data_IF_320750417008
#
_entry.id   IF_320750417008
#
_cell.length_a   1.000
_cell.length_b   1.000
_cell.length_c   1.000
_cell.angle_alpha   90.00
_cell.angle_beta   90.00
_cell.angle_gamma   90.00
#
_symmetry.space_group_name_H-M   'P 1'
#
loop_
_entity.id
_entity.type
_entity.pdbx_description
1 polymer ?
#
# COMPACT_ATOMS: atom_id res chain seq x y z
N UNK A 1 -0.43 -0.49 -19.25
CA UNK A 1 -0.19 -1.27 -18.22
C UNK A 1 -1.81 -2.19 -17.75
N UNK A 2 -1.86 -1.42 -17.36
CA UNK A 2 -3.64 -1.84 -16.64
C UNK A 2 -4.46 -2.45 -17.61
N UNK A 3 -4.62 -1.84 -18.68
CA UNK A 3 -5.65 -2.10 -19.81
C UNK A 3 -4.88 -3.68 -20.19
N UNK A 4 -3.45 -3.36 -20.55
CA UNK A 4 -2.76 -5.01 -20.77
C UNK A 4 -2.92 -6.25 -19.96
N UNK A 5 -2.41 -5.38 -19.12
CA UNK A 5 -2.78 -6.70 -17.95
C UNK A 5 -3.88 -7.51 -17.47
N UNK A 6 -5.01 -7.06 -17.88
CA UNK A 6 -6.54 -7.95 -18.04
C UNK A 6 -6.16 -8.86 -19.61
N UNK A 7 -6.11 -8.13 -20.62
CA UNK A 7 -5.65 -8.67 -21.74
C UNK A 7 -4.47 -10.02 -21.42
N UNK A 8 -3.77 -9.82 -21.48
CA UNK A 8 -2.36 -10.76 -20.56
C UNK A 8 -2.71 -12.11 -19.70
N UNK A 9 -4.01 -11.49 -18.50
CA UNK A 9 -4.16 -12.62 -17.48
C UNK A 9 -5.22 -13.29 -18.38
N UNK A 10 -6.31 -13.21 -19.47
CA UNK A 10 -6.80 -13.71 -19.98
C UNK A 10 -5.76 -14.76 -20.78
N UNK A 11 -5.32 -14.58 -22.50
CA UNK A 11 -4.44 -15.11 -22.80
C UNK A 11 -3.37 -16.39 -22.21
N UNK A 12 -2.86 -15.48 -21.08
CA UNK A 12 -2.47 -17.01 -20.10
C UNK A 12 -2.90 -17.60 -18.75
N UNK A 13 -4.09 -16.96 -18.69
CA UNK A 13 -5.01 -18.31 -17.94
C UNK A 13 -4.38 -17.99 -16.60
N UNK A 14 -3.71 -16.83 -16.56
CA UNK A 14 -2.79 -16.39 -15.36
C UNK A 14 -3.66 -15.14 -14.21
N UNK A 15 -3.52 -15.14 -13.12
CA UNK A 15 -3.59 -14.00 -12.38
C UNK A 15 -2.45 -12.67 -12.32
N UNK A 16 -3.07 -11.69 -12.81
CA UNK A 16 -1.73 -10.78 -13.06
C UNK A 16 -1.85 -9.79 -11.79
N UNK A 17 -0.18 -9.76 -11.15
CA UNK A 17 -0.18 -8.99 -10.08
C UNK A 17 0.63 -7.51 -10.01
N UNK A 18 -0.30 -6.57 -10.12
CA UNK A 18 0.16 -5.08 -10.83
C UNK A 18 0.85 -4.31 -9.45
N UNK A 19 1.68 -4.32 -8.99
CA UNK A 19 2.46 -3.48 -8.05
C UNK A 19 2.22 -2.29 -8.78
N UNK A 20 2.27 -1.26 -7.43
CA UNK A 20 2.04 0.11 -7.35
C UNK A 20 2.88 0.81 -6.53
N UNK A 21 3.97 1.51 -6.23
CA UNK A 21 4.32 2.23 -4.95
C UNK A 21 3.46 3.23 -4.49
N UNK A 22 3.64 4.00 -3.46
CA UNK A 22 2.95 5.04 -2.21
C UNK A 22 2.61 6.33 -3.39
N UNK A 23 4.16 6.55 -3.87
CA UNK A 23 4.32 7.76 -5.02
C UNK A 23 3.72 7.83 -6.20
N UNK A 24 3.10 6.33 -6.52
CA UNK A 24 2.50 6.33 -7.70
C UNK A 24 0.83 6.70 -7.38
N UNK A 25 0.46 5.57 -6.30
CA UNK A 25 -0.40 5.68 -6.50
C UNK A 25 -1.75 6.68 -6.14
N UNK A 26 -0.75 8.29 -4.91
CA UNK A 26 -0.89 9.16 -4.92
C UNK A 26 -0.74 10.48 -6.09
N UNK A 27 -0.35 9.84 -6.83
CA UNK A 27 0.43 10.84 -8.12
C UNK A 27 -1.17 11.27 -8.83
N UNK A 28 -1.05 12.08 -9.58
CA UNK A 28 -2.01 12.91 -10.82
C UNK A 28 -1.57 13.18 -11.71
N UNK A 29 -2.49 12.55 -13.09
CA UNK A 29 -2.04 13.01 -14.00
C UNK A 29 -3.06 13.16 -14.84
N UNK A 30 -3.05 13.76 -15.97
CA UNK A 30 -3.84 14.28 -17.10
C UNK A 30 -4.00 12.71 -17.75
N UNK A 31 -5.27 12.20 -17.97
CA UNK A 31 -5.63 10.85 -18.59
C UNK A 31 -6.03 10.97 -19.77
N UNK A 32 -5.83 10.58 -21.24
CA UNK A 32 -6.96 10.73 -22.64
C UNK A 32 -7.84 9.21 -21.99
N UNK A 33 -8.79 9.49 -22.17
CA UNK A 33 -10.29 8.85 -21.54
C UNK A 33 -9.97 8.29 -23.41
N UNK A 34 -10.55 6.62 -23.53
CA UNK A 34 -10.69 6.50 -25.03
C UNK A 34 -12.41 7.20 -24.91
N UNK A 35 -12.95 7.03 -26.04
CA UNK A 35 -14.27 7.33 -26.34
C UNK A 35 -15.35 5.79 -26.71
N UNK A 36 -14.39 5.50 -26.92
CA UNK A 36 -15.17 3.79 -27.35
C UNK A 36 -14.78 2.86 -25.90
N UNK A 37 -16.10 2.43 -25.03
CA UNK A 37 -15.79 1.23 -24.46
C UNK A 37 -14.97 -0.13 -25.04
N UNK A 38 -14.19 -0.63 -24.06
CA UNK A 38 -13.86 -1.91 -24.46
C UNK A 38 -15.11 -2.74 -24.65
N UNK A 39 -15.15 -3.64 -26.00
CA UNK A 39 -16.07 -4.85 -25.49
C UNK A 39 -15.88 -5.20 -24.42
N UNK A 40 -16.98 -5.93 -23.87
CA UNK A 40 -17.34 -7.36 -22.82
C UNK A 40 -16.84 -8.36 -23.47
N UNK A 41 -16.46 -9.36 -22.63
CA UNK A 41 -15.64 -10.37 -22.97
C UNK A 41 -16.80 -11.33 -22.89
N UNK A 42 -16.88 -12.43 -23.91
CA UNK A 42 -18.05 -13.04 -23.55
C UNK A 42 -18.06 -13.83 -22.08
N UNK A 43 -19.26 -14.33 -21.37
CA UNK A 43 -18.96 -15.03 -20.22
C UNK A 43 -18.91 -16.53 -20.80
N UNK A 44 -17.51 -17.32 -20.26
CA UNK A 44 -17.64 -18.77 -20.43
C UNK A 44 -18.71 -19.72 -19.69
N UNK A 45 -19.40 -20.22 -19.75
CA UNK A 45 -20.12 -20.83 -19.37
C UNK A 45 -20.03 -22.57 -19.60
N UNK A 46 -18.58 -23.01 -20.24
CA UNK A 46 -17.94 -23.80 -20.36
C UNK A 46 -17.32 -24.15 -19.39
N UNK A 47 -17.03 -23.63 -18.26
CA UNK A 47 -15.64 -23.44 -17.42
C UNK A 47 -15.61 -24.69 -16.97
N UNK A 48 -14.57 -25.64 -16.54
CA UNK A 48 -14.41 -27.05 -16.70
C UNK A 48 -13.89 -26.50 -14.84
N UNK A 49 -14.86 -26.99 -13.95
CA UNK A 49 -15.00 -27.23 -12.58
C UNK A 49 -13.53 -27.33 -11.98
N UNK A 50 -12.98 -28.42 -12.21
CA UNK A 50 -11.42 -28.53 -11.62
C UNK A 50 -10.77 -27.86 -11.77
N UNK A 51 -10.44 -26.93 -13.10
CA UNK A 51 -9.96 -25.96 -12.91
C UNK A 51 -9.61 -24.79 -12.02
N UNK A 52 -10.83 -24.45 -11.37
CA UNK A 52 -11.49 -23.59 -10.28
C UNK A 52 -11.91 -23.89 -8.65
N UNK A 53 -11.32 -25.60 -8.58
CA UNK A 53 -11.64 -26.17 -7.53
C UNK A 53 -9.82 -27.02 -6.86
N UNK A 54 -9.35 -26.19 -6.06
CA UNK A 54 -7.92 -26.66 -5.57
C UNK A 54 -8.12 -27.79 -4.36
N UNK A 55 -8.76 -29.06 -5.23
CA UNK A 55 -7.93 -30.40 -4.71
C UNK A 55 -6.73 -30.78 -5.06
N UNK A 56 -6.10 -31.19 -4.20
CA UNK A 56 -4.33 -31.36 -4.27
C UNK A 56 -4.39 -32.57 -5.70
N UNK A 57 -4.88 -33.46 -6.37
CA UNK A 57 -5.05 -33.88 -7.55
C UNK A 57 -5.04 -32.55 -8.71
N UNK A 58 -6.02 -31.87 -8.47
CA UNK A 58 -6.06 -31.02 -9.50
C UNK A 58 -4.73 -29.71 -9.07
N UNK A 59 -4.74 -29.74 -7.92
CA UNK A 59 -3.69 -28.83 -7.53
C UNK A 59 -1.97 -29.04 -8.29
N UNK A 60 -1.53 -30.34 -8.11
CA UNK A 60 -0.29 -30.71 -8.91
C UNK A 60 -0.48 -30.48 -10.29
N UNK A 61 -1.68 -30.96 -10.90
CA UNK A 61 -1.73 -30.50 -12.17
C UNK A 61 -1.73 -29.28 -12.59
N UNK A 62 -1.82 -28.19 -12.21
CA UNK A 62 -2.53 -26.91 -12.42
C UNK A 62 -0.56 -26.60 -12.06
N UNK A 63 -0.38 -26.94 -11.19
CA UNK A 63 0.98 -26.64 -10.97
C UNK A 63 2.27 -27.23 -12.20
N UNK A 64 2.43 -28.37 -12.29
CA UNK A 64 2.82 -28.51 -13.57
C UNK A 64 2.77 -27.87 -14.88
N UNK A 65 0.92 -27.32 -15.02
CA UNK A 65 0.76 -26.68 -16.27
C UNK A 65 1.87 -25.09 -16.52
N UNK A 66 1.67 -24.31 -14.61
CA UNK A 66 2.08 -23.15 -14.83
C UNK A 66 3.94 -23.31 -15.00
N UNK A 67 4.10 -24.68 -13.91
CA UNK A 67 5.82 -24.78 -14.17
C UNK A 67 6.26 -25.29 -15.74
N UNK A 68 5.81 -25.28 -16.52
CA UNK A 68 5.57 -26.00 -17.86
C UNK A 68 5.72 -24.47 -18.84
N UNK A 69 5.11 -23.28 -18.38
CA UNK A 69 4.99 -22.16 -18.72
C UNK A 69 5.60 -21.14 -18.28
N UNK A 70 6.74 -21.24 -17.83
CA UNK A 70 7.55 -20.32 -17.23
C UNK A 70 8.65 -19.92 -18.30
N UNK A 71 9.19 -20.84 -19.16
CA UNK A 71 9.80 -20.79 -20.33
C UNK A 71 9.15 -19.37 -21.32
N UNK A 72 7.84 -19.82 -21.52
CA UNK A 72 6.96 -19.21 -22.27
C UNK A 72 7.08 -17.36 -21.65
N UNK A 73 6.54 -17.63 -20.23
CA UNK A 73 6.59 -16.33 -19.72
C UNK A 73 7.73 -15.28 -19.14
N UNK A 74 8.80 -16.18 -19.52
CA UNK A 74 10.20 -15.39 -19.17
C UNK A 74 10.46 -15.01 -20.80
N UNK A 75 10.29 -15.64 -21.72
CA UNK A 75 10.15 -14.94 -23.30
C UNK A 75 9.38 -13.82 -23.42
N UNK A 76 8.36 -13.51 -23.33
CA UNK A 76 7.29 -12.66 -22.95
C UNK A 76 7.68 -11.21 -22.59
N UNK A 77 8.33 -11.59 -20.90
CA UNK A 77 8.92 -10.69 -20.44
C UNK A 77 10.21 -9.91 -21.19
N UNK A 78 10.94 -11.27 -21.94
CA UNK A 78 12.16 -10.74 -22.52
C UNK A 78 11.55 -9.85 -24.38
N UNK A 79 11.07 -9.84 -24.33
CA UNK A 79 9.61 -9.12 -25.93
C UNK A 79 9.04 -8.29 -25.80
N UNK A 80 8.38 -8.04 -24.27
CA UNK A 80 7.56 -6.83 -23.65
C UNK A 80 8.09 -5.39 -24.06
N UNK A 81 7.24 -4.60 -24.19
CA UNK A 81 7.02 -3.47 -24.92
C UNK A 81 7.21 -2.55 -23.25
N UNK A 82 7.20 -3.14 -22.24
CA UNK A 82 7.29 -2.66 -20.92
C UNK A 82 8.83 -2.48 -20.51
N UNK A 83 9.47 -3.60 -20.55
CA UNK A 83 10.08 -4.29 -20.71
C UNK A 83 11.70 -3.31 -21.72
N UNK A 84 12.46 -2.34 -21.61
CA UNK A 84 13.39 -1.78 -22.64
C UNK A 84 14.54 -2.55 -22.65
N UNK A 85 14.71 -2.91 -23.97
CA UNK A 85 15.80 -3.40 -23.72
C UNK A 85 17.39 -2.64 -24.31
N UNK A 86 18.35 -2.71 -23.69
CA UNK A 86 19.44 -1.81 -23.76
C UNK A 86 19.85 -1.64 -25.13
N UNK A 87 20.70 -0.51 -25.13
CA UNK A 87 21.50 -0.20 -26.83
C UNK A 87 22.91 -0.74 -26.18
N UNK A 88 22.97 -2.21 -26.54
CA UNK A 88 24.09 -2.88 -25.86
C UNK A 88 25.49 -2.59 -27.12
N UNK A 89 27.04 -2.44 -27.29
CA UNK A 89 27.52 -2.21 -27.88
C UNK A 89 28.04 -3.36 -28.55
N UNK A 90 28.14 -3.54 -30.25
CA UNK A 90 28.55 -4.42 -30.82
C UNK A 90 29.49 -5.68 -30.25
N UNK A 91 29.06 -6.56 -30.81
CA UNK A 91 29.85 -7.73 -30.71
C UNK A 91 31.55 -7.60 -31.05
N UNK A 92 32.31 -7.96 -30.18
CA UNK A 92 33.74 -8.07 -30.62
C UNK A 92 34.39 -6.19 -29.99
N UNK A 93 33.77 -5.25 -29.91
CA UNK A 93 33.71 -4.15 -29.31
C UNK A 93 33.63 -4.20 -27.61
N UNK A 94 35.30 -3.85 -27.23
CA UNK A 94 34.89 -3.91 -25.50
C UNK A 94 33.90 -3.93 -24.95
N UNK A 95 33.91 -4.32 -23.26
CA UNK A 95 32.54 -4.15 -22.57
C UNK A 95 32.98 -2.88 -21.82
N UNK A 96 31.02 -2.19 -21.77
CA UNK A 96 31.17 -1.45 -20.87
C UNK A 96 31.63 -1.41 -19.51
N UNK A 97 32.14 -0.08 -19.13
CA UNK A 97 32.39 -0.15 -17.98
C UNK A 97 31.48 -0.18 -16.75
N UNK A 98 30.17 0.33 -17.32
CA UNK A 98 28.71 -0.16 -16.42
C UNK A 98 27.46 -0.16 -17.52
N UNK A 99 26.74 -1.17 -16.93
CA UNK A 99 25.66 -1.37 -17.20
C UNK A 99 24.50 -1.20 -16.41
N UNK A 100 23.31 -0.91 -16.42
CA UNK A 100 22.10 -0.50 -15.33
C UNK A 100 20.83 -1.73 -15.39
N UNK A 101 20.33 -2.11 -14.50
CA UNK A 101 18.98 -2.90 -14.36
C UNK A 101 18.15 -2.43 -13.49
N UNK A 102 17.03 -1.48 -14.36
CA UNK A 102 16.61 -0.45 -13.14
C UNK A 102 14.93 -0.95 -13.56
N UNK A 103 14.23 -0.48 -12.38
CA UNK A 103 12.88 -0.85 -12.29
C UNK A 103 12.25 0.22 -11.51
N UNK A 104 10.80 0.16 -11.81
CA UNK A 104 9.81 0.83 -11.39
C UNK A 104 9.87 2.51 -11.30
N UNK A 105 10.01 3.13 -10.19
CA UNK A 105 10.27 4.95 -10.73
C UNK A 105 11.93 4.87 -9.86
N UNK A 106 12.66 3.95 -9.93
CA UNK A 106 14.15 4.12 -10.03
C UNK A 106 14.75 4.33 -11.40
N UNK A 107 14.12 3.80 -12.50
CA UNK A 107 14.18 3.94 -13.65
C UNK A 107 14.43 5.19 -14.51
N UNK A 108 13.04 6.40 -13.41
CA UNK A 108 13.22 7.29 -14.06
C UNK A 108 14.00 8.32 -13.34
N UNK A 109 15.21 7.55 -12.06
CA UNK A 109 15.95 8.28 -11.44
C UNK A 109 17.35 8.32 -12.71
N UNK A 110 17.32 7.53 -12.68
CA UNK A 110 18.07 6.67 -13.74
C UNK A 110 18.53 7.83 -14.93
N UNK A 111 16.87 7.42 -15.77
CA UNK A 111 17.23 8.32 -16.86
C UNK A 111 17.59 10.04 -16.49
N UNK A 112 16.97 10.65 -15.43
CA UNK A 112 17.82 11.88 -15.21
C UNK A 112 19.04 12.07 -14.54
N UNK A 113 19.75 10.85 -14.09
CA UNK A 113 20.75 11.33 -13.49
C UNK A 113 21.68 11.00 -15.09
N UNK A 114 21.36 10.44 -15.93
CA UNK A 114 22.20 10.05 -17.43
C UNK A 114 21.57 11.13 -17.95
N UNK A 115 20.85 11.97 -18.05
CA UNK A 115 20.48 13.08 -19.06
C UNK A 115 20.79 14.80 -18.65
N UNK A 116 21.88 14.45 -17.17
CA UNK A 116 21.93 15.67 -16.71
C UNK A 116 23.28 16.63 -17.28
N UNK A 117 23.17 17.35 -18.19
CA UNK A 117 24.42 18.00 -18.74
C UNK A 117 25.22 18.17 -17.11
N UNK A 118 26.53 17.88 -17.51
CA UNK A 118 27.88 18.40 -19.31
C UNK A 118 27.81 17.44 -20.11
N UNK A 119 26.84 15.94 -19.96
CA UNK A 119 27.34 14.47 -20.25
C UNK A 119 26.35 14.59 -21.73
N UNK A 120 26.45 15.96 -22.62
CA UNK A 120 25.91 15.50 -24.04
C UNK A 120 26.52 14.40 -24.74
N UNK A 121 27.08 13.67 -24.44
CA UNK A 121 27.68 12.76 -25.40
C UNK A 121 28.23 11.51 -24.12
N UNK A 122 28.91 11.92 -23.17
CA UNK A 122 29.37 10.42 -22.50
C UNK A 122 28.04 9.35 -21.93
N UNK A 123 27.10 9.67 -22.00
CA UNK A 123 25.70 9.13 -21.15
C UNK A 123 25.11 8.22 -22.27
N UNK A 124 25.46 8.37 -23.49
CA UNK A 124 25.19 7.28 -24.59
C UNK A 124 25.54 6.59 -24.75
N UNK A 125 26.33 6.21 -23.81
CA UNK A 125 27.42 4.97 -23.77
C UNK A 125 26.95 3.99 -22.48
N UNK A 126 26.01 4.19 -21.67
CA UNK A 126 25.85 3.26 -20.69
C UNK A 126 24.69 2.69 -20.82
N UNK A 127 24.58 0.99 -20.88
CA UNK A 127 23.16 0.65 -21.63
C UNK A 127 22.53 0.10 -20.31
N UNK A 128 21.08 0.82 -20.28
CA UNK A 128 19.99 0.60 -19.42
C UNK A 128 18.65 -0.59 -19.96
N UNK A 129 19.01 -1.53 -19.10
CA UNK A 129 17.73 -2.42 -19.16
C UNK A 129 16.79 -1.83 -18.27
N UNK A 130 15.28 -2.06 -18.76
CA UNK A 130 14.50 -1.60 -17.83
C UNK A 130 13.22 -2.80 -17.45
N UNK A 131 12.98 -3.15 -16.57
CA UNK A 131 12.31 -4.19 -15.92
C UNK A 131 11.21 -3.94 -15.16
N UNK A 132 10.13 -4.35 -16.14
CA UNK A 132 8.74 -3.76 -15.47
C UNK A 132 7.29 -4.93 -15.67
N UNK A 133 7.94 -6.14 -16.36
CA UNK A 133 7.30 -7.39 -16.50
C UNK A 133 8.06 -8.34 -15.98
N UNK A 134 7.09 -9.39 -15.55
CA UNK A 134 8.27 -10.47 -14.63
C UNK A 134 7.40 -11.67 -15.20
N UNK A 135 8.21 -13.03 -15.28
CA UNK A 135 9.73 -13.19 -14.56
C UNK A 135 10.43 -12.31 -15.20
N UNK A 136 11.68 -12.45 -14.12
CA UNK A 136 12.82 -12.05 -14.55
C UNK A 136 13.53 -12.52 -16.44
N UNK A 137 13.17 -11.44 -17.09
CA UNK A 137 13.82 -11.71 -18.62
C UNK A 137 15.75 -12.25 -18.53
N UNK A 138 15.55 -13.33 -18.36
CA UNK A 138 16.89 -13.89 -18.03
C UNK A 138 17.82 -13.69 -19.21
N UNK A 139 17.27 -13.77 -20.23
CA UNK A 139 18.41 -13.44 -21.82
C UNK A 139 18.57 -12.04 -21.72
N UNK A 140 17.46 -11.16 -21.44
CA UNK A 140 18.21 -9.61 -21.43
C UNK A 140 19.19 -9.59 -20.25
N UNK A 141 18.92 -10.20 -18.95
CA UNK A 141 19.73 -9.74 -18.20
C UNK A 141 21.01 -10.00 -18.39
N UNK A 142 21.65 -11.87 -19.04
CA UNK A 142 22.52 -12.42 -19.81
C UNK A 142 23.69 -11.26 -20.61
N UNK A 143 22.67 -10.89 -21.73
CA UNK A 143 22.91 -10.12 -22.38
C UNK A 143 24.35 -8.79 -21.91
N UNK A 144 23.13 -8.14 -21.33
CA UNK A 144 23.66 -7.22 -19.98
C UNK A 144 25.25 -7.17 -19.53
N UNK A 145 25.13 -8.53 -18.44
CA UNK A 145 26.35 -8.97 -17.98
C UNK A 145 27.30 -9.36 -18.43
N UNK A 146 26.93 -9.77 -19.94
CA UNK A 146 28.20 -10.28 -20.72
C UNK A 146 28.72 -9.10 -21.35
N UNK A 147 28.06 -8.40 -21.85
CA UNK A 147 28.00 -6.90 -22.30
C UNK A 147 28.93 -5.67 -21.51
N UNK A 148 29.28 -5.95 -20.09
CA UNK A 148 29.35 -4.86 -19.17
C UNK A 148 30.33 -5.55 -18.10
N UNK A 149 31.12 -4.76 -17.83
CA UNK A 149 32.60 -5.24 -16.69
C UNK A 149 31.59 -5.21 -15.24
N UNK A 150 30.49 -4.39 -14.91
CA UNK A 150 29.74 -3.95 -13.28
C UNK A 150 28.34 -4.18 -14.10
N UNK A 151 27.33 -4.30 -13.42
CA UNK A 151 26.27 -4.04 -13.40
C UNK A 151 25.68 -3.64 -12.22
N UNK A 152 24.93 -2.48 -12.42
CA UNK A 152 24.28 -1.67 -10.98
C UNK A 152 22.48 -1.80 -11.17
N UNK A 153 22.04 -2.66 -10.22
CA UNK A 153 20.54 -3.08 -9.66
C UNK A 153 20.05 -1.61 -9.08
N UNK A 154 19.30 -1.17 -9.61
CA UNK A 154 18.51 0.33 -9.45
C UNK A 154 17.22 0.28 -8.86
N UNK A 155 16.70 -0.43 -7.76
CA UNK A 155 15.38 -0.84 -7.57
C UNK A 155 15.24 -0.19 -6.17
N UNK A 156 13.41 0.26 -5.81
CA UNK A 156 13.34 0.77 -4.58
C UNK A 156 12.79 -0.41 -3.78
N UNK A 157 12.45 -0.59 -2.29
CA UNK A 157 12.24 -1.09 -1.03
C UNK A 157 13.48 -2.36 -1.04
N UNK A 158 12.72 -3.56 -1.17
CA UNK A 158 14.02 -4.37 -0.74
C UNK A 158 14.36 -4.57 -2.48
N UNK A 159 15.51 -5.70 -2.23
CA UNK A 159 16.55 -5.56 -3.85
C UNK A 159 16.36 -6.86 -4.33
N UNK A 160 14.43 -7.25 -4.76
CA UNK A 160 13.94 -8.38 -5.14
C UNK A 160 15.17 -8.53 -6.70
N UNK A 161 15.15 -7.57 -7.70
CA UNK A 161 15.77 -7.82 -8.63
C UNK A 161 17.30 -8.57 -8.41
N UNK A 162 17.92 -7.39 -7.65
CA UNK A 162 19.61 -8.00 -7.07
C UNK A 162 19.40 -9.41 -6.62
N UNK A 163 18.54 -9.71 -5.79
CA UNK A 163 18.56 -11.21 -5.33
C UNK A 163 18.53 -12.00 -6.16
N UNK A 164 17.51 -11.89 -6.81
CA UNK A 164 17.58 -12.85 -8.15
C UNK A 164 18.64 -12.97 -9.27
N UNK A 165 18.79 -11.97 -9.59
CA UNK A 165 20.15 -11.47 -10.35
C UNK A 165 21.70 -12.56 -9.89
N UNK A 166 21.67 -12.19 -8.62
CA UNK A 166 23.05 -12.57 -7.43
C UNK A 166 22.22 -14.33 -7.59
N UNK A 167 21.13 -15.13 -7.45
CA UNK A 167 20.67 -16.52 -7.18
C UNK A 167 20.61 -17.27 -8.77
N UNK A 168 20.42 -16.31 -10.12
CA UNK A 168 20.76 -17.21 -11.19
C UNK A 168 21.85 -16.77 -11.90
N UNK A 169 22.52 -16.12 -11.65
CA UNK A 169 23.98 -16.01 -12.54
C UNK A 169 25.01 -16.08 -11.58
N UNK A 170 25.87 -16.94 -11.72
CA UNK A 170 27.45 -16.80 -11.92
C UNK A 170 27.47 -15.43 -11.03
N UNK A 171 29.10 -15.30 -9.82
CA UNK A 171 29.55 -14.64 -9.20
C UNK A 171 30.09 -13.42 -10.49
N UNK A 172 29.55 -12.00 -10.49
CA UNK A 172 29.80 -11.15 -10.91
C UNK A 172 29.90 -10.06 -10.44
N UNK A 173 30.42 -9.27 -11.01
CA UNK A 173 30.57 -7.72 -10.41
C UNK A 173 29.40 -6.87 -10.39
N UNK A 174 28.00 -7.31 -9.28
CA UNK A 174 26.83 -7.09 -9.30
C UNK A 174 26.69 -5.93 -8.21
N UNK A 175 26.78 -4.60 -8.71
CA UNK A 175 26.41 -3.69 -7.58
C UNK A 175 25.10 -2.93 -7.10
N UNK A 176 25.02 -2.78 -6.29
CA UNK A 176 23.22 -2.61 -5.83
C UNK A 176 23.01 -1.85 -4.23
N UNK A 177 21.59 -2.10 -3.66
CA UNK A 177 21.74 -1.86 -2.35
C UNK A 177 22.46 -3.30 -1.69
N UNK A 178 22.78 -4.47 -1.55
CA UNK A 178 23.73 -5.28 -0.85
C UNK A 178 24.97 -5.19 -1.34
N UNK A 179 25.60 -4.53 -1.94
CA UNK A 179 26.81 -4.34 -2.07
C UNK A 179 27.22 -2.82 -1.13
N UNK A 180 26.00 -1.97 -1.02
CA UNK A 180 25.98 -0.70 -0.68
C UNK A 180 26.63 1.04 -0.92
N UNK A 181 26.31 0.59 -2.35
CA UNK A 181 26.59 1.52 -2.99
C UNK A 181 25.10 2.53 -3.54
N UNK A 182 24.36 1.94 -3.42
CA UNK A 182 22.81 2.44 -2.99
C UNK A 182 22.35 2.18 -1.47
N UNK A 183 21.76 3.16 -0.81
CA UNK A 183 21.21 3.01 0.51
C UNK A 183 20.40 1.46 0.35
N UNK A 184 20.38 1.00 1.97
CA UNK A 184 19.98 -0.67 2.05
C UNK A 184 18.74 -0.05 2.44
N UNK A 185 17.66 1.28 2.93
CA UNK A 185 16.90 0.98 3.05
C UNK A 185 16.26 2.70 2.72
N UNK A 186 15.12 3.07 2.78
CA UNK A 186 14.51 4.24 2.62
C UNK A 186 14.17 4.74 0.96
N UNK A 187 13.82 5.93 0.50
CA UNK A 187 13.49 6.30 -0.73
C UNK A 187 14.90 6.41 -1.61
N UNK A 188 14.63 6.54 -2.96
CA UNK A 188 16.06 6.90 -3.63
C UNK A 188 15.40 7.84 -3.91
N UNK A 189 16.50 8.99 -4.56
CA UNK A 189 16.68 10.31 -4.93
C UNK A 189 17.41 9.98 -6.49
N UNK A 190 17.61 11.09 -7.61
CA UNK A 190 17.71 11.08 -8.91
C UNK A 190 19.69 11.48 -8.13
N UNK A 191 20.01 12.41 -6.97
CA UNK A 191 20.86 12.96 -6.49
C UNK A 191 21.70 11.50 -6.34
N UNK A 192 21.32 10.64 -5.23
CA UNK A 192 21.58 9.18 -4.63
C UNK A 192 21.74 8.46 -5.35
N UNK A 193 21.28 7.99 -6.52
CA UNK A 193 21.35 7.10 -7.61
C UNK A 193 22.73 7.72 -8.80
N UNK A 194 22.57 9.30 -9.19
CA UNK A 194 23.70 9.88 -9.67
C UNK A 194 24.67 9.91 -9.05
N UNK A 195 25.38 9.75 -7.72
CA UNK A 195 26.43 9.41 -6.85
C UNK A 195 26.80 8.06 -7.11
N UNK A 196 25.94 7.14 -6.74
CA UNK A 196 26.00 5.91 -7.04
C UNK A 196 26.89 5.22 -8.16
N UNK A 197 25.98 5.90 -9.28
CA UNK A 197 26.75 5.55 -10.94
C UNK A 197 27.93 6.25 -11.31
N UNK A 198 28.15 7.70 -10.64
CA UNK A 198 29.61 8.02 -10.78
C UNK A 198 30.46 7.59 -9.75
N UNK A 199 30.61 6.72 -8.99
CA UNK A 199 31.30 6.18 -8.05
C UNK A 199 31.41 4.56 -8.43
N UNK A 200 30.21 3.76 -9.28
CA UNK A 200 30.58 2.70 -9.82
C UNK A 200 31.55 2.89 -11.49
N UNK A 201 31.14 3.79 -11.87
CA UNK A 201 31.85 4.06 -13.01
C UNK A 201 33.50 4.81 -13.00
N UNK A 202 33.60 4.85 -11.90
CA UNK A 202 35.53 5.66 -11.47
C UNK A 202 35.21 6.89 -12.59
N UNK A 203 34.05 7.76 -12.55
CA UNK A 203 34.58 8.89 -13.41
C UNK A 203 33.08 9.95 -12.44
N UNK A 204 33.64 11.29 -13.30
CA UNK A 204 32.67 12.49 -12.84
C UNK A 204 31.67 12.23 -13.85
N UNK A 205 31.20 11.72 -14.30
CA UNK A 205 30.06 11.58 -15.47
C UNK A 205 28.89 12.24 -15.40
N UNK A 206 28.92 12.42 -14.13
CA UNK A 206 27.49 13.07 -13.65
C UNK A 206 27.72 14.56 -12.68
N UNK A 207 27.68 15.69 -13.50
CA UNK A 207 27.72 16.69 -12.50
C UNK A 207 26.23 17.15 -11.44
N UNK A 208 26.11 16.48 -10.17
CA UNK A 208 25.37 16.81 -9.60
C UNK A 208 25.12 18.29 -9.51
N UNK A 209 23.89 18.27 -9.86
CA UNK A 209 22.88 19.73 -9.77
C UNK A 209 22.66 19.17 -8.19
N UNK A 210 23.40 18.85 -7.08
CA UNK A 210 22.88 19.00 -5.61
C UNK A 210 23.23 20.15 -5.05
N UNK A 211 21.53 21.04 -5.17
CA UNK A 211 21.02 22.22 -4.20
C UNK A 211 20.06 22.92 -4.86
N UNK A 212 18.99 22.16 -5.03
CA UNK A 212 17.82 22.82 -5.02
C UNK A 212 17.94 22.89 -2.79
N UNK A 213 18.48 23.82 -2.45
CA UNK A 213 17.95 24.62 -1.66
C UNK A 213 16.28 24.12 -1.15
N UNK A 214 16.28 23.56 -0.25
CA UNK A 214 14.89 23.18 -0.12
C UNK A 214 14.32 24.47 -0.14
N UNK A 215 13.13 25.11 -0.87
CA UNK A 215 12.56 25.91 -0.83
C UNK A 215 11.92 26.57 0.08
N UNK A 216 12.09 27.27 0.82
CA UNK A 216 11.17 27.54 2.00
C UNK A 216 9.60 28.07 1.88
N UNK A 217 9.44 28.11 1.00
CA UNK A 217 8.05 28.22 0.36
C UNK A 217 7.30 27.20 0.26
N UNK A 218 7.63 25.72 0.62
CA UNK A 218 7.30 24.28 1.06
C UNK A 218 7.09 24.20 2.16
N UNK A 219 6.04 24.55 2.71
CA UNK A 219 5.71 24.41 4.29
C UNK A 219 5.79 22.64 4.27
N UNK A 220 5.94 22.07 5.36
CA UNK A 220 6.01 20.90 6.23
C UNK A 220 4.22 20.62 5.83
N UNK A 221 3.70 19.42 5.75
CA UNK A 221 2.37 19.17 5.70
C UNK A 221 2.57 17.50 6.57
N UNK A 222 2.56 17.51 8.00
CA UNK A 222 2.47 15.79 8.19
C UNK A 222 0.98 15.56 8.40
N UNK A 223 0.72 14.66 8.37
CA UNK A 223 -0.94 13.83 8.35
C UNK A 223 -1.28 14.11 9.87
N UNK A 224 -2.66 14.85 9.60
CA UNK A 224 -2.84 14.68 10.97
C UNK A 224 -4.61 14.80 10.36
N UNK A 225 -5.83 14.77 11.95
CA UNK A 225 -6.73 14.49 12.20
C UNK A 225 -7.55 15.91 11.26
N UNK A 226 -8.53 15.66 9.89
CA UNK A 226 -8.89 17.13 9.97
C UNK A 226 -9.57 17.82 10.86
N UNK A 227 -9.54 19.50 10.89
CA UNK A 227 -10.45 20.18 11.34
C UNK A 227 -11.45 19.48 11.97
N UNK A 228 -12.67 19.40 12.90
CA UNK A 228 -13.62 19.12 13.20
C UNK A 228 -14.12 17.86 12.40
N UNK A 229 -13.03 16.81 12.72
CA UNK A 229 -12.92 15.22 12.32
C UNK A 229 -13.56 14.93 13.58
N UNK A 230 -14.76 14.18 13.62
CA UNK A 230 -15.26 13.41 14.48
C UNK A 230 -14.31 12.50 15.77
N UNK A 231 -13.68 11.83 15.06
CA UNK A 231 -12.43 10.86 15.36
C UNK A 231 -11.61 11.74 16.68
N UNK A 232 -11.69 13.21 16.87
CA UNK A 232 -10.95 14.15 17.21
C UNK A 232 -11.47 13.90 18.58
N UNK A 233 -12.55 14.02 18.54
CA UNK A 233 -13.71 14.05 19.70
C UNK A 233 -14.00 13.04 20.68
N UNK A 234 -13.66 11.62 19.90
CA UNK A 234 -13.59 10.28 20.46
C UNK A 234 -12.34 10.11 21.24
N UNK A 235 -10.93 10.47 20.12
CA UNK A 235 -10.00 10.40 20.94
C UNK A 235 -9.65 11.51 22.45
N UNK A 236 -9.99 12.49 22.45
CA UNK A 236 -10.56 13.40 23.44
C UNK A 236 -11.38 13.17 25.01
N UNK A 237 -12.21 12.04 24.55
CA UNK A 237 -13.12 11.52 25.60
C UNK A 237 -12.36 9.93 26.04
N UNK A 238 -11.57 9.18 24.84
CA UNK A 238 -11.37 8.02 25.54
C UNK A 238 -9.86 8.26 25.78
N UNK A 239 -9.18 9.38 25.89
CA UNK A 239 -7.88 9.85 26.48
C UNK A 239 -7.93 10.28 27.77
N UNK A 240 -9.51 10.82 28.29
CA UNK A 240 -9.39 11.11 29.65
C UNK A 240 -9.74 10.22 30.34
N UNK A 241 -10.68 9.31 30.19
CA UNK A 241 -10.87 8.02 30.71
C UNK A 241 -9.74 7.28 30.91
N UNK A 242 -9.23 6.81 29.44
CA UNK A 242 -7.80 5.94 29.99
C UNK A 242 -6.83 6.61 30.89
N UNK A 243 -6.83 7.99 31.92
CA UNK A 243 -6.13 8.14 32.67
C UNK A 243 -6.32 7.77 33.72
N UNK A 244 -7.62 6.81 33.92
CA UNK A 244 -8.31 6.43 35.53
C UNK A 244 -7.43 4.71 35.36
N UNK A 245 -6.93 4.46 34.57
CA UNK A 245 -6.29 2.90 34.55
C UNK A 245 -4.98 2.86 34.28
N UNK A 246 -4.36 1.97 34.57
CA UNK A 246 -3.11 1.41 34.74
C UNK A 246 -2.53 0.81 33.69
N UNK A 247 -1.53 1.48 32.70
CA UNK A 247 -0.73 0.63 31.62
C UNK A 247 -2.34 0.25 30.38
N UNK A 248 -3.21 1.29 30.03
CA UNK A 248 -4.40 0.73 29.18
C UNK A 248 -3.55 0.82 27.83
N UNK A 249 -4.19 -0.46 26.70
CA UNK A 249 -4.18 -0.39 25.76
C UNK A 249 -5.45 -0.65 24.29
N UNK A 250 -4.86 0.68 23.56
CA UNK A 250 -5.42 1.20 22.62
C UNK A 250 -5.09 0.11 21.22
N UNK A 251 -6.06 -0.46 20.54
CA UNK A 251 -5.28 -1.27 19.34
C UNK A 251 -6.29 -0.90 18.03
N UNK A 252 -5.29 -0.28 17.23
CA UNK A 252 -5.98 0.69 16.28
C UNK A 252 -5.00 -0.46 14.71
N UNK A 253 -5.78 -0.16 13.77
CA UNK A 253 -5.72 -0.66 12.27
C UNK A 253 -6.12 0.21 11.30
N UNK A 254 -5.63 0.11 10.03
CA UNK A 254 -5.93 1.42 9.01
C UNK A 254 -6.92 2.14 8.48
N UNK A 255 -7.16 2.98 8.75
CA UNK A 255 -7.96 4.25 8.81
C UNK A 255 -7.63 5.63 9.18
N UNK A 256 -8.79 6.26 8.64
CA UNK A 256 -8.32 7.81 9.49
C UNK A 256 -8.04 8.19 10.70
N UNK A 257 -8.81 6.94 11.56
CA UNK A 257 -8.74 6.79 13.07
C UNK A 257 -7.16 6.70 13.34
N UNK A 258 -6.13 5.93 12.37
CA UNK A 258 -4.51 5.58 12.78
C UNK A 258 -4.36 6.68 13.33
N UNK A 259 -4.15 8.37 12.67
CA UNK A 259 -3.96 9.78 12.99
C UNK A 259 -4.11 9.93 14.19
N UNK A 260 -4.69 8.96 15.49
CA UNK A 260 -4.72 9.08 16.48
C UNK A 260 -3.54 8.82 17.16
N UNK A 261 -2.43 8.31 16.71
CA UNK A 261 -1.35 7.71 17.40
C UNK A 261 -0.31 8.88 17.17
N UNK A 262 -0.99 10.02 16.55
CA UNK A 262 -0.08 10.86 16.29
C UNK A 262 -0.54 12.15 17.67
N UNK A 263 0.56 13.06 17.90
CA UNK A 263 0.24 14.64 18.68
C UNK A 263 -1.26 14.82 18.23
N UNK A 264 -2.09 15.98 18.56
CA UNK A 264 -2.08 15.89 20.53
C UNK A 264 -2.46 14.33 21.40
N UNK A 265 -3.38 13.68 20.35
CA UNK A 265 -3.80 12.47 20.97
C UNK A 265 -3.12 11.43 21.46
N UNK A 266 -2.11 10.81 20.84
CA UNK A 266 -1.22 9.63 20.98
C UNK A 266 -1.93 8.78 21.95
N UNK A 267 -3.01 7.92 21.33
CA UNK A 267 -3.84 7.36 21.63
C UNK A 267 -4.09 6.09 21.32
N UNK A 268 -3.13 5.59 20.29
CA UNK A 268 -3.59 4.18 19.53
C UNK A 268 -1.89 3.47 20.17
N UNK A 269 -1.71 2.46 20.17
CA UNK A 269 -0.34 1.82 20.62
C UNK A 269 -0.32 0.95 19.50
N UNK A 270 -0.98 0.21 18.78
CA UNK A 270 -0.46 -0.77 17.73
C UNK A 270 -1.55 -0.25 16.06
N UNK A 271 -0.76 -0.34 14.80
CA UNK A 271 -1.42 -0.27 13.72
C UNK A 271 -0.47 -1.48 12.43
N UNK A 272 -1.71 -2.15 12.58
CA UNK A 272 -1.28 -3.36 11.63
C UNK A 272 -1.51 -3.57 9.93
N UNK A 273 -2.80 -4.08 10.33
CA UNK A 273 -3.50 -4.37 8.75
C UNK A 273 -5.03 -3.98 9.00
N UNK A 274 -5.82 -4.20 7.86
CA UNK A 274 -7.21 -3.98 8.36
C UNK A 274 -7.96 -5.04 8.73
N UNK A 275 -8.63 -4.46 10.30
CA UNK A 275 -9.22 -5.41 11.19
C UNK A 275 -8.33 -6.13 11.97
N UNK A 276 -7.30 -5.87 12.44
CA UNK A 276 -6.41 -6.56 12.99
C UNK A 276 -5.90 -5.92 14.36
N UNK A 277 -7.22 -4.54 15.46
CA UNK A 277 -7.36 -4.13 15.87
C UNK A 277 -8.31 -4.67 16.83
N UNK A 278 -9.48 -5.50 16.21
CA UNK A 278 -10.22 -6.51 17.24
C UNK A 278 -9.61 -7.73 17.59
N UNK A 279 -8.74 -8.06 16.83
CA UNK A 279 -8.01 -9.45 17.05
C UNK A 279 -6.97 -8.93 18.15
N UNK A 280 -5.98 -7.75 17.86
CA UNK A 280 -5.18 -7.78 18.69
C UNK A 280 -5.65 -7.21 19.96
N UNK A 281 -6.71 -6.78 20.52
CA UNK A 281 -7.64 -6.18 21.75
C UNK A 281 -7.58 -7.51 22.57
N UNK A 282 -8.26 -8.33 21.71
CA UNK A 282 -8.19 -9.71 22.39
C UNK A 282 -7.48 -10.82 22.31
N UNK A 283 -6.65 -10.94 21.86
CA UNK A 283 -5.44 -11.46 21.99
C UNK A 283 -4.69 -10.80 23.71
N UNK A 284 -4.61 -9.76 23.42
CA UNK A 284 -4.03 -8.96 24.55
C UNK A 284 -4.93 -9.21 25.56
N UNK A 285 -6.26 -9.24 26.37
CA UNK A 285 -7.22 -9.84 26.87
C UNK A 285 -6.75 -10.72 27.32
N UNK A 286 -6.61 -11.78 26.08
CA UNK A 286 -6.09 -13.58 26.24
C UNK A 286 -5.24 -13.31 27.14
N UNK A 287 -3.97 -12.28 27.43
CA UNK A 287 -2.70 -12.33 28.05
C UNK A 287 -3.21 -11.55 29.34
N UNK A 288 -4.21 -11.61 29.76
CA UNK A 288 -4.29 -10.80 30.91
C UNK A 288 -4.16 -8.73 30.55
N UNK A 289 -4.47 -8.25 29.67
CA UNK A 289 -3.75 -6.63 29.58
C UNK A 289 -5.58 -6.16 29.69
N UNK A 290 -5.51 -5.50 30.46
CA UNK A 290 -6.84 -4.82 31.12
C UNK A 290 -6.56 -3.18 31.20
N UNK A 291 -7.10 -2.50 30.76
CA UNK A 291 -8.31 -2.16 29.39
C UNK A 291 -7.58 -2.70 28.45
N UNK A 292 -8.09 -3.15 27.61
CA UNK A 292 -8.02 -3.48 25.86
C UNK A 292 -8.84 -2.79 24.80
N UNK A 293 -8.87 -1.96 24.51
CA UNK A 293 -9.49 -1.23 23.81
C UNK A 293 -9.19 -1.70 21.93
N UNK A 294 -10.53 -1.74 21.11
CA UNK A 294 -10.40 -2.21 19.74
C UNK A 294 -10.86 -0.41 19.16
N UNK A 295 -10.19 -0.01 17.95
CA UNK A 295 -10.86 1.22 17.61
C UNK A 295 -10.74 0.65 16.27
N UNK A 296 -11.68 0.86 15.74
CA UNK A 296 -11.80 0.33 13.81
C UNK A 296 -12.70 1.39 13.07
N UNK A 297 -12.65 1.65 11.93
CA UNK A 297 -13.12 2.54 11.08
C UNK A 297 -14.59 1.41 10.37
N UNK A 298 -15.71 2.36 10.18
CA UNK A 298 -16.35 1.40 9.64
C UNK A 298 -16.18 0.69 8.22
N UNK A 299 -15.55 0.80 7.12
CA UNK A 299 -15.06 -0.08 6.54
C UNK A 299 -14.33 -0.87 6.47
N UNK A 300 -13.16 -0.89 7.38
CA UNK A 300 -12.53 -1.77 7.60
C UNK A 300 -13.19 -2.79 8.56
N UNK A 301 -14.05 -2.39 9.30
CA UNK A 301 -14.86 -3.22 10.40
C UNK A 301 -16.06 -4.38 9.14
N UNK A 302 -15.81 -3.63 8.18
CA UNK A 302 -17.42 -4.54 7.32
C UNK A 302 -16.12 -5.33 6.34
N UNK A 303 -14.84 -5.01 6.22
CA UNK A 303 -13.69 -5.56 5.75
C UNK A 303 -13.47 -7.08 5.96
N UNK A 304 -12.87 -6.36 7.32
CA UNK A 304 -11.97 -7.81 8.32
C UNK A 304 -12.32 -7.81 9.73
N UNK A 305 -13.44 -6.69 10.23
CA UNK A 305 -13.70 -6.44 11.47
C UNK A 305 -14.10 -7.31 11.91
N UNK A 306 -15.87 -7.81 11.54
CA UNK A 306 -17.24 -8.83 11.56
C UNK A 306 -16.25 -9.95 12.13
N UNK A 307 -15.24 -10.50 11.81
CA UNK A 307 -14.74 -12.86 11.85
C UNK A 307 -13.91 -12.02 13.40
N UNK A 308 -13.14 -10.87 13.45
CA UNK A 308 -12.81 -10.92 14.64
C UNK A 308 -13.78 -10.33 15.73
N UNK A 309 -14.62 -9.62 16.26
CA UNK A 309 -15.83 -9.53 16.64
C UNK A 309 -16.19 -10.69 16.70
N UNK A 310 -16.55 -11.56 15.83
CA UNK A 310 -17.89 -12.90 16.60
C UNK A 310 -16.64 -13.39 17.31
N UNK A 311 -15.31 -13.69 17.10
CA UNK A 311 -14.56 -14.59 17.60
C UNK A 311 -14.47 -14.11 19.86
N UNK A 312 -14.21 -12.47 19.52
CA UNK A 312 -14.22 -12.42 20.72
C UNK A 312 -15.86 -12.26 21.46
N UNK A 313 -16.74 -12.47 20.83
CA UNK A 313 -18.04 -12.65 21.43
C UNK A 313 -18.05 -13.85 21.74
N UNK A 314 -17.92 -14.99 21.10
CA UNK A 314 -17.59 -16.31 21.71
C UNK A 314 -16.63 -16.86 22.25
N UNK A 315 -15.97 -16.09 22.67
CA UNK A 315 -14.49 -16.25 23.40
C UNK A 315 -14.92 -15.68 24.68
N UNK A 316 -16.14 -15.07 24.81
CA UNK A 316 -16.57 -13.12 25.95
C UNK A 316 -15.15 -12.99 26.29
N UNK A 317 -14.41 -12.76 25.16
CA UNK A 317 -13.03 -11.67 25.38
C UNK A 317 -13.65 -10.38 26.83
N UNK A 318 -12.71 -9.79 27.01
CA UNK A 318 -12.81 -8.52 27.92
C UNK A 318 -12.69 -7.64 27.12
N UNK A 319 -13.09 -6.70 25.98
CA UNK A 319 -12.77 -5.58 25.46
C UNK A 319 -13.82 -4.59 25.08
N UNK A 320 -13.68 -3.51 24.65
CA UNK A 320 -14.31 -2.63 24.06
C UNK A 320 -13.71 -2.26 23.06
N UNK A 321 -14.91 -2.39 21.56
CA UNK A 321 -14.51 -2.33 20.65
C UNK A 321 -15.14 -0.74 19.99
N UNK A 322 -14.63 0.02 19.67
CA UNK A 322 -14.89 1.71 19.25
C UNK A 322 -15.14 1.53 17.56
N UNK A 323 -16.40 1.20 17.05
CA UNK A 323 -16.47 1.57 15.36
C UNK A 323 -16.24 3.08 14.87
N UNK A 324 -15.50 3.56 14.75
CA UNK A 324 -15.96 5.01 14.32
C UNK A 324 -16.35 4.90 12.75
N UNK A 325 -17.66 5.48 13.09
CA UNK A 325 -18.58 5.15 11.90
C UNK A 325 -18.18 6.69 11.34
N UNK A 326 -17.87 7.05 10.29
CA UNK A 326 -17.67 8.38 9.59
C UNK A 326 -18.13 8.03 8.41
N UNK A 327 -19.55 7.33 7.91
CA UNK A 327 -20.44 7.22 6.88
C UNK A 327 -19.68 7.29 5.40
N UNK A 328 -18.58 6.72 5.29
CA UNK A 328 -17.55 6.73 3.96
C UNK A 328 -16.22 6.00 3.91
N UNK A 329 -15.71 5.64 2.91
CA UNK A 329 -14.00 5.29 3.21
C UNK A 329 -13.26 6.47 2.77
N UNK A 330 -13.23 7.09 3.35
CA UNK A 330 -12.54 8.48 3.61
C UNK A 330 -11.10 8.60 2.48
N UNK A 331 -10.30 7.86 2.91
CA UNK A 331 -8.58 7.82 2.73
C UNK A 331 -8.95 7.54 0.68
N UNK A 332 -9.49 6.80 0.56
CA UNK A 332 -9.42 6.23 -0.89
C UNK A 332 -10.43 7.30 -1.89
N UNK A 333 -11.48 8.28 -1.56
CA UNK A 333 -11.83 9.24 -2.14
C UNK A 333 -13.28 9.46 -1.76
N UNK A 334 -13.74 8.78 -0.64
CA UNK A 334 -15.13 9.18 0.27
C UNK A 334 -16.18 8.46 -0.26
N UNK A 335 -15.70 7.24 -1.10
CA UNK A 335 -16.30 5.86 -1.69
C UNK A 335 -17.33 5.31 -0.32
N UNK A 336 -18.94 4.98 -0.45
CA UNK A 336 -20.01 4.57 0.47
C UNK A 336 -19.15 3.12 1.29
N UNK A 337 -19.56 3.14 2.77
CA UNK A 337 -19.13 2.08 3.31
C UNK A 337 -20.45 1.11 3.38
N UNK A 338 -19.81 -0.35 2.94
CA UNK A 338 -20.77 -1.38 3.31
C UNK A 338 -21.70 -1.49 3.79
N UNK A 339 -21.34 -1.31 5.05
CA UNK A 339 -22.10 -1.23 6.38
C UNK A 339 -22.91 0.20 7.43
N UNK A 340 -23.07 0.98 5.94
CA UNK A 340 -23.67 2.23 6.38
C UNK A 340 -24.91 1.69 7.14
N UNK A 341 -25.54 2.77 8.21
CA UNK A 341 -26.63 2.48 8.88
C UNK A 341 -26.82 0.89 9.35
N UNK A 342 -26.07 -0.03 8.75
CA UNK A 342 -26.32 -1.58 9.40
C UNK A 342 -25.37 -2.02 10.46
N UNK A 343 -24.65 -1.34 11.39
CA UNK A 343 -23.67 -1.44 11.62
C UNK A 343 -24.31 -2.22 13.33
N UNK A 344 -25.24 -1.72 13.60
CA UNK A 344 -25.86 -1.80 14.74
C UNK A 344 -26.44 -3.25 15.06
N UNK A 345 -26.96 -3.26 13.39
CA UNK A 345 -28.01 -4.91 13.45
C UNK A 345 -26.67 -6.43 13.31
N UNK A 346 -25.40 -5.25 13.18
CA UNK A 346 -24.37 -6.20 12.27
C UNK A 346 -24.18 -6.71 13.71
N UNK A 347 -23.89 -6.38 14.93
CA UNK A 347 -23.10 -6.23 16.06
C UNK A 347 -24.15 -7.10 16.55
N UNK A 348 -25.24 -7.02 16.72
CA UNK A 348 -26.37 -7.34 17.27
C UNK A 348 -26.62 -8.87 17.04
N UNK A 349 -26.36 -9.04 15.71
CA UNK A 349 -26.63 -9.92 14.98
C UNK A 349 -25.03 -11.55 15.04
N UNK A 350 -23.90 -11.01 15.70
CA UNK A 350 -23.17 -11.28 16.08
C UNK A 350 -22.77 -11.47 17.42
N UNK A 351 -23.70 -11.15 18.18
CA UNK A 351 -24.23 -11.48 19.53
C UNK A 351 -23.87 -10.63 20.59
N UNK A 352 -23.03 -9.37 20.41
CA UNK A 352 -23.00 -8.32 21.19
C UNK A 352 -24.58 -7.97 21.78
N UNK A 353 -24.61 -8.16 23.28
CA UNK A 353 -25.38 -7.41 24.26
C UNK A 353 -25.91 -6.07 23.78
N UNK A 354 -27.11 -6.08 24.13
CA UNK A 354 -28.03 -4.94 23.65
C UNK A 354 -27.97 -3.75 24.77
N UNK A 355 -27.38 -4.07 26.21
CA UNK A 355 -27.12 -3.12 26.85
C UNK A 355 -25.67 -2.74 26.86
N UNK A 356 -24.89 -3.27 25.96
CA UNK A 356 -23.07 -2.99 25.94
C UNK A 356 -22.78 -2.39 24.32
N UNK A 357 -24.00 -2.49 23.58
CA UNK A 357 -24.01 -1.55 22.49
C UNK A 357 -24.47 -0.21 22.25
N UNK A 358 -23.67 0.35 22.40
CA UNK A 358 -23.77 1.53 21.90
C UNK A 358 -23.24 2.94 21.25
N UNK A 359 -24.79 3.68 20.20
CA UNK A 359 -24.84 4.94 19.50
C UNK A 359 -24.52 5.97 19.63
N UNK A 360 -23.23 6.56 19.13
CA UNK A 360 -23.32 8.11 20.46
C UNK A 360 -22.66 9.18 18.90
N UNK A 361 -22.96 10.50 18.74
CA UNK A 361 -22.72 11.35 18.07
C UNK A 361 -21.52 12.21 18.75
N UNK A 362 -20.75 12.15 18.23
CA UNK A 362 -19.12 12.57 19.08
C UNK A 362 -19.28 13.77 18.16
N UNK A 363 -19.82 14.96 19.13
CA UNK A 363 -19.50 15.99 19.18
C UNK A 363 -19.79 16.70 20.46
N UNK A 364 -18.91 18.10 20.19
CA UNK A 364 -17.69 18.59 21.64
C UNK A 364 -19.43 19.09 23.16
N UNK A 365 -20.66 18.97 22.43
CA UNK A 365 -21.43 19.40 23.30
C UNK A 365 -21.77 18.10 24.17
N UNK A 366 -21.61 16.54 23.46
CA UNK A 366 -22.03 15.46 23.66
C UNK A 366 -21.09 14.21 24.62
N UNK A 367 -19.62 15.39 24.58
CA UNK A 367 -18.48 14.76 25.69
C UNK A 367 -18.57 14.20 26.82
N UNK A 368 -19.64 14.36 27.53
CA UNK A 368 -19.70 14.44 28.92
C UNK A 368 -20.40 12.64 29.01
N UNK A 369 -21.19 12.59 27.99
CA UNK A 369 -22.36 11.66 27.64
C UNK A 369 -21.42 10.42 26.84
N UNK A 370 -20.79 10.72 26.50
CA UNK A 370 -19.33 9.84 25.88
C UNK A 370 -18.27 9.06 26.50
N UNK A 371 -17.76 10.36 27.17
CA UNK A 371 -16.75 9.83 27.97
C UNK A 371 -17.73 9.05 29.60
N UNK A 372 -18.82 9.30 29.54
CA UNK A 372 -19.54 8.60 30.62
C UNK A 372 -19.52 7.47 30.03
N UNK A 373 -20.65 6.78 28.31
CA UNK A 373 -20.05 5.38 27.73
C UNK A 373 -19.09 4.92 27.85
N UNK A 374 -17.78 5.09 27.85
CA UNK A 374 -16.81 4.85 27.32
C UNK A 374 -16.14 4.26 28.72
N UNK A 375 -16.25 5.19 29.69
CA UNK A 375 -15.96 4.74 31.39
C UNK A 375 -17.05 3.38 31.40
N UNK A 376 -18.27 3.80 31.36
CA UNK A 376 -19.04 2.38 32.21
C UNK A 376 -18.47 1.20 30.93
N UNK A 377 -18.70 1.26 29.89
CA UNK A 377 -18.46 -0.19 28.78
C UNK A 377 -16.50 -0.80 29.26
N UNK A 378 -15.39 0.23 29.49
CA UNK A 378 -14.45 0.01 29.97
C UNK A 378 -14.40 -1.12 31.07
N UNK A 379 -15.41 -0.66 32.11
CA UNK A 379 -15.21 -1.16 33.55
C UNK A 379 -15.88 -2.52 33.46
N UNK A 380 -17.01 -2.36 32.27
CA UNK A 380 -17.94 -4.07 31.78
C UNK A 380 -17.03 -5.15 31.34
N UNK A 381 -17.49 -6.40 31.91
CA UNK A 381 -16.26 -7.37 31.62
C UNK A 381 -17.22 -8.54 30.62
N UNK A 382 -17.08 -8.39 29.72
CA UNK A 382 -17.64 -9.00 28.40
C UNK A 382 -16.67 -7.77 26.94
N UNK A 383 -17.47 -8.16 26.06
CA UNK A 383 -17.62 -7.70 24.66
C UNK A 383 -18.10 -6.32 24.98
N UNK A 384 -18.18 -5.37 24.73
CA UNK A 384 -18.79 -4.01 24.44
C UNK A 384 -18.57 -3.01 23.16
N UNK A 385 -19.34 -2.53 22.28
CA UNK A 385 -19.45 -1.86 20.95
C UNK A 385 -19.55 -0.43 21.13
N UNK A 386 -19.21 0.66 20.79
CA UNK A 386 -19.72 1.53 20.53
C UNK A 386 -18.72 2.40 19.62
N UNK A 387 -20.38 2.45 18.91
CA UNK A 387 -20.23 3.35 17.87
C UNK A 387 -20.49 5.06 17.61
N UNK A 388 -19.19 5.33 17.30
CA UNK A 388 -19.64 6.82 17.32
C UNK A 388 -19.89 7.24 15.63
N UNK A 389 -21.15 8.04 15.54
CA UNK A 389 -21.33 7.99 14.34
C UNK A 389 -21.54 9.18 13.78
N UNK A 390 -20.60 9.92 12.80
CA UNK A 390 -20.87 11.57 12.39
C UNK A 390 -19.85 11.46 11.01
N UNK A 391 -20.74 11.90 10.19
CA UNK A 391 -20.15 12.11 9.08
C UNK A 391 -19.18 12.77 8.77
N UNK A 392 -18.35 12.41 7.98
CA UNK A 392 -17.26 12.44 7.26
C UNK A 392 -16.80 14.56 7.10
N UNK A 393 -16.26 15.12 7.83
CA UNK A 393 -15.95 16.70 7.78
C UNK A 393 -15.83 16.85 6.08
N UNK A 394 -14.92 16.28 5.22
CA UNK A 394 -14.28 16.12 3.67
C UNK A 394 -15.83 15.94 3.41
N UNK A 395 -16.11 15.10 3.27
CA UNK A 395 -17.79 14.64 2.22
C UNK A 395 -19.03 15.38 2.87
N UNK A 396 -18.97 16.06 3.69
CA UNK A 396 -19.87 16.95 3.85
C UNK A 396 -19.90 18.10 3.39
N UNK A 397 -18.52 18.94 3.02
CA UNK A 397 -18.24 20.15 2.44
C UNK A 397 -18.24 20.01 1.01
N UNK A 398 -17.81 18.60 0.75
CA UNK A 398 -18.47 18.09 -1.04
C UNK A 398 -19.58 18.20 -1.01
N UNK A 399 -20.42 18.10 -0.64
CA UNK A 399 -21.86 17.69 -0.49
C UNK A 399 -22.50 18.77 -1.08
N UNK A 400 -21.98 20.02 0.70
CA UNK A 400 -22.87 21.10 0.45
C UNK A 400 -21.92 21.82 -0.78
N UNK A 401 -21.21 21.78 -1.34
CA UNK A 401 -20.67 22.44 -2.43
C UNK A 401 -21.33 21.83 -3.69
N UNK A 402 -21.68 20.94 -4.00
CA UNK A 402 -22.45 19.76 -5.18
C UNK A 402 -24.06 20.58 -4.85
N UNK A 403 -24.61 20.61 -3.58
CA UNK A 403 -25.97 21.34 -3.33
C UNK A 403 -26.09 22.71 -3.77
N UNK A 404 -25.15 23.21 -3.40
CA UNK A 404 -25.14 25.09 -3.77
C UNK A 404 -24.84 25.39 -5.60
N UNK A 405 -24.16 24.16 -5.74
CA UNK A 405 -23.87 24.44 -7.67
C UNK A 405 -25.55 24.22 -8.02
N UNK A 406 -25.85 23.18 -7.97
CA UNK A 406 -26.81 22.65 -8.84
C UNK A 406 -27.91 23.40 -8.23
N UNK A 407 -28.44 24.60 -6.62
CA UNK A 407 -28.97 25.42 -6.74
C UNK A 407 -29.32 26.61 -7.67
N UNK A 408 -27.58 27.08 -7.87
CA UNK A 408 -27.54 27.84 -8.49
C UNK A 408 -27.62 27.50 -10.26
N UNK A 409 -28.15 26.62 -10.79
CA UNK A 409 -27.71 26.12 -12.32
C UNK A 409 -29.68 25.70 -12.19
N UNK A 410 -30.16 26.05 -11.70
CA UNK A 410 -31.76 26.16 -11.84
C UNK A 410 -32.35 27.77 -11.38
#
# INVERSE_FOLDING_TARGET
MMEAAFDYSEQQCLPVLMRVTTRMAHSRAVVQVKEEARPENAMNYNAVAANWVLLPANARKRNDKVTAQQAQLEEDAATSKYNLTPSLPPRGEGKCPLGIIASGIAYNYVQESLKTPPLGEAGKGVPVLKISQYPLPKRLVRELLDSCEKVMVVEEGQPFIEEQVRGVFESRNILGRLTGELPRTGELTPDCVGQAINAAANSSFFTLHSSFEQSDIVAARPPQLCQGCGHRDVYTALNEVLKEFENPRVFGDIGCYTLGFLPPYKAIHSCVDMGASITMAKGASDAGQWPAVAIIGDSTFTHSGMTGLLDAVNEKANITVIISDNLTTAMTGGQDSAGTNKFEAICLGLGVEPEHLHVVVPLPKNMPEITRIIREEINYHGVSVIIPQRECIQTFKRHAKEKKAAANSK
#
